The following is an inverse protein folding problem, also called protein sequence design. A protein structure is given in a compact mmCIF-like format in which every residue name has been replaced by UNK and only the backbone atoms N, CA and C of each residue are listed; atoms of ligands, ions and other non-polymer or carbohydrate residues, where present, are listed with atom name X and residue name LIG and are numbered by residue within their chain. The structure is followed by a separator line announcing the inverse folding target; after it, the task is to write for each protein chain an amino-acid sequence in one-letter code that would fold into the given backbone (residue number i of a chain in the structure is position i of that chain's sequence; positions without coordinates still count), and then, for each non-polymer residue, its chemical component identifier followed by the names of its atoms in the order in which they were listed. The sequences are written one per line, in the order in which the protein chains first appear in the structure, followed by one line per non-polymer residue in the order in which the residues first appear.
data_IF_919218191881
#
_entry.id   IF_919218191881
#
_cell.length_a   1.000
_cell.length_b   1.000
_cell.length_c   1.000
_cell.angle_alpha   90.00
_cell.angle_beta   90.00
_cell.angle_gamma   90.00
#
_symmetry.space_group_name_H-M   'P 1'
#
loop_
_entity.id
_entity.type
_entity.pdbx_description
1 polymer ?
#
# COMPACT_ATOMS: atom_id res chain seq x y z
N UNK A 1 -0.63 3.13 4.92
CA UNK A 1 -1.35 3.08 6.33
C UNK A 1 -0.67 4.17 6.56
N UNK A 2 0.00 5.55 6.30
CA UNK A 2 -0.10 6.35 7.24
C UNK A 2 -1.64 7.24 7.25
N UNK A 3 -2.11 7.04 5.76
CA UNK A 3 -3.77 7.50 6.09
C UNK A 3 -4.56 6.71 7.14
N UNK A 4 -4.62 5.33 7.34
CA UNK A 4 -5.41 4.39 8.20
C UNK A 4 -4.84 4.47 9.85
N UNK A 5 -3.74 4.79 10.26
CA UNK A 5 -2.84 5.06 11.41
C UNK A 5 -3.68 6.46 11.73
N UNK A 6 -3.46 7.34 10.91
CA UNK A 6 -4.07 8.87 11.03
C UNK A 6 -5.57 8.55 10.79
N UNK A 7 -6.41 8.01 10.51
CA UNK A 7 -7.80 7.82 10.65
C UNK A 7 -8.21 7.66 12.38
N UNK A 8 -7.62 6.22 12.72
CA UNK A 8 -7.59 5.48 13.94
C UNK A 8 -7.34 6.87 14.66
N UNK A 9 -6.43 8.07 14.80
CA UNK A 9 -6.35 8.98 15.59
C UNK A 9 -7.77 10.48 15.46
N UNK A 10 -7.95 10.10 14.31
CA UNK A 10 -8.78 11.60 13.90
C UNK A 10 -9.89 10.96 14.67
N UNK A 11 -10.62 9.91 14.58
CA UNK A 11 -11.62 9.20 15.22
C UNK A 11 -11.71 9.17 16.72
N UNK A 12 -10.35 9.23 17.31
CA UNK A 12 -10.46 8.45 18.49
C UNK A 12 -11.01 9.89 19.97
N UNK A 13 -10.87 11.12 19.19
CA UNK A 13 -11.31 12.17 19.88
C UNK A 13 -12.66 13.28 19.98
N UNK A 14 -12.95 12.69 18.89
CA UNK A 14 -14.28 13.67 18.21
C UNK A 14 -13.73 14.97 17.59
N UNK A 15 -12.80 15.21 17.40
CA UNK A 15 -11.72 16.31 17.13
C UNK A 15 -12.47 16.74 15.48
N UNK A 16 -13.18 17.82 14.89
CA UNK A 16 -13.04 18.30 13.36
C UNK A 16 -12.17 18.30 12.70
N UNK A 17 -10.98 17.12 13.01
CA UNK A 17 -9.64 16.86 12.21
C UNK A 17 -8.55 16.39 12.62
N UNK A 18 -7.54 16.43 12.10
CA UNK A 18 -6.37 15.59 12.26
C UNK A 18 -5.14 16.72 12.18
N UNK A 19 -4.38 17.45 13.80
CA UNK A 19 -3.75 18.21 13.26
C UNK A 19 -2.46 17.51 12.75
N UNK A 20 -1.43 18.25 12.08
CA UNK A 20 -0.25 17.84 12.19
C UNK A 20 0.52 18.90 11.89
N UNK A 21 2.33 18.94 12.33
CA UNK A 21 3.23 19.65 12.12
C UNK A 21 4.03 19.35 11.14
N UNK A 22 4.34 20.40 10.01
CA UNK A 22 5.23 19.73 9.05
C UNK A 22 6.46 21.09 8.68
N UNK A 23 7.28 20.22 7.78
CA UNK A 23 8.24 21.37 7.72
C UNK A 23 8.72 20.55 6.34
N UNK A 24 8.52 21.12 5.09
CA UNK A 24 8.93 20.46 3.84
C UNK A 24 10.62 20.83 3.45
N UNK A 25 11.68 20.91 4.34
CA UNK A 25 12.95 21.28 4.19
C UNK A 25 13.61 19.99 3.81
N UNK A 26 14.59 19.84 2.76
CA UNK A 26 15.61 19.07 2.14
C UNK A 26 15.83 18.06 3.06
N UNK A 27 15.86 18.25 4.37
CA UNK A 27 15.98 17.50 5.46
C UNK A 27 15.11 16.27 6.35
N UNK A 28 14.48 15.75 5.54
CA UNK A 28 13.59 14.17 6.14
C UNK A 28 14.45 13.72 7.02
N UNK A 29 15.39 13.32 7.00
CA UNK A 29 15.50 11.98 7.83
C UNK A 29 16.77 12.75 9.01
N UNK A 30 16.29 14.15 8.81
CA UNK A 30 16.43 14.59 10.08
C UNK A 30 15.40 14.63 11.44
N UNK A 31 15.52 13.57 12.43
CA UNK A 31 14.63 13.42 13.70
C UNK A 31 14.78 15.08 14.43
N UNK A 32 15.56 15.56 14.99
CA UNK A 32 15.58 16.97 15.48
C UNK A 32 14.98 17.63 14.73
N UNK A 33 14.19 17.82 13.25
CA UNK A 33 14.07 19.16 12.05
C UNK A 33 12.87 19.84 12.98
N UNK A 34 12.21 18.96 13.56
CA UNK A 34 10.76 20.19 14.32
C UNK A 34 10.67 20.14 15.19
N UNK A 35 12.48 20.30 15.76
CA UNK A 35 12.21 21.76 17.20
C UNK A 35 12.83 22.82 16.91
N UNK A 36 12.82 23.83 15.16
CA UNK A 36 13.02 24.87 15.35
C UNK A 36 11.53 25.43 15.14
N UNK A 37 10.63 25.89 16.18
CA UNK A 37 9.37 26.19 16.02
C UNK A 37 9.24 27.31 15.31
N UNK A 38 10.38 28.34 14.66
CA UNK A 38 10.17 29.28 13.48
C UNK A 38 10.02 28.74 12.06
N UNK A 39 10.62 27.45 12.12
CA UNK A 39 10.19 26.62 10.83
C UNK A 39 9.17 25.97 10.10
N UNK A 40 8.15 25.06 11.27
CA UNK A 40 7.23 24.83 11.47
C UNK A 40 5.96 25.44 11.20
N UNK A 41 5.33 24.59 10.03
CA UNK A 41 4.00 24.80 9.77
C UNK A 41 3.42 24.30 10.41
N UNK A 42 1.74 24.50 10.74
CA UNK A 42 0.38 23.72 11.53
C UNK A 42 -0.32 23.82 10.47
N UNK A 43 -1.17 22.07 10.04
CA UNK A 43 -2.60 22.16 9.58
C UNK A 43 -3.31 21.72 10.06
N UNK A 44 -4.44 21.53 10.04
CA UNK A 44 -5.34 21.09 10.44
C UNK A 44 -6.05 20.08 9.57
N UNK A 45 -6.11 18.83 8.90
CA UNK A 45 -6.78 17.89 8.11
C UNK A 45 -8.51 17.43 8.22
N UNK A 46 -9.18 18.39 7.66
CA UNK A 46 -10.77 17.77 8.25
C UNK A 46 -11.15 17.04 6.85
N UNK A 47 -10.42 17.40 5.74
CA UNK A 47 -11.24 16.84 4.92
C UNK A 47 -10.90 15.90 3.92
N UNK A 48 -9.86 14.84 4.38
CA UNK A 48 -9.04 14.00 3.59
C UNK A 48 -9.89 12.79 3.23
N UNK A 49 -11.32 12.82 3.10
CA UNK A 49 -12.60 11.90 3.22
C UNK A 49 -13.79 12.86 2.73
N UNK A 50 -13.79 14.37 2.21
CA UNK A 50 -15.04 15.07 1.82
C UNK A 50 -15.59 15.00 0.62
N UNK A 51 -14.80 14.91 -0.38
CA UNK A 51 -14.90 14.58 -2.06
C UNK A 51 -15.72 14.39 -2.12
N UNK A 52 -16.19 12.99 -1.84
CA UNK A 52 -17.18 12.22 -2.42
C UNK A 52 -18.37 12.00 -1.23
N UNK A 53 -18.15 12.78 -0.47
CA UNK A 53 -19.42 12.83 0.59
C UNK A 53 -20.57 14.15 0.32
N UNK A 54 -19.23 14.97 -0.28
CA UNK A 54 -20.01 16.33 -0.29
C UNK A 54 -21.14 16.93 -0.96
N UNK A 55 -20.97 15.59 -2.48
CA UNK A 55 -22.72 15.52 -2.91
C UNK A 55 -24.01 15.35 -2.22
N UNK A 56 -23.67 14.52 -1.44
CA UNK A 56 -24.82 13.98 -0.73
C UNK A 56 -25.58 14.38 0.69
N UNK A 57 -24.93 15.90 0.88
CA UNK A 57 -25.02 16.55 2.08
C UNK A 57 -25.50 17.51 1.80
N UNK A 58 -27.04 17.81 2.22
CA UNK A 58 -27.68 19.18 2.32
C UNK A 58 -27.30 20.48 3.16
N UNK A 59 -26.37 19.76 4.57
CA UNK A 59 -25.78 20.43 5.46
C UNK A 59 -25.07 19.59 6.31
N UNK A 60 -23.74 20.12 7.19
CA UNK A 60 -22.31 19.55 7.55
C UNK A 60 -23.03 19.02 8.77
N UNK A 61 -24.10 19.01 9.26
CA UNK A 61 -24.64 18.02 10.51
C UNK A 61 -25.33 17.10 9.93
N UNK A 62 -25.92 17.25 8.73
CA UNK A 62 -26.33 16.01 8.54
C UNK A 62 -25.71 14.93 7.66
N UNK A 63 -24.39 15.28 7.60
CA UNK A 63 -22.98 14.54 6.97
C UNK A 63 -22.51 13.78 7.77
N UNK A 64 -22.94 14.42 9.10
CA UNK A 64 -21.65 13.89 10.66
C UNK A 64 -23.23 12.91 10.81
N UNK A 65 -24.64 12.75 10.83
CA UNK A 65 -25.62 11.53 10.99
C UNK A 65 -25.60 10.73 10.31
N UNK A 66 -25.53 10.87 8.73
CA UNK A 66 -25.61 9.90 7.57
C UNK A 66 -24.53 8.75 7.54
N UNK A 67 -22.85 9.25 7.78
CA UNK A 67 -22.11 7.89 7.77
C UNK A 67 -22.08 7.41 8.82
N UNK A 68 -22.62 5.91 8.58
CA UNK A 68 -22.56 4.93 9.65
C UNK A 68 -20.72 4.18 9.84
N UNK A 69 -20.85 4.19 11.09
CA UNK A 69 -19.35 3.67 11.24
C UNK A 69 -19.54 2.06 10.96
N UNK A 70 -18.77 1.92 9.78
CA UNK A 70 -18.79 0.32 9.40
C UNK A 70 -16.94 -0.10 9.45
N UNK A 71 -16.93 -1.71 10.22
CA UNK A 71 -15.57 -2.24 10.33
C UNK A 71 -14.72 -2.07 9.01
N UNK A 72 -15.48 -2.44 8.02
CA UNK A 72 -14.74 -2.71 6.22
C UNK A 72 -15.40 -1.79 5.33
N UNK A 73 -14.77 -1.04 4.88
CA UNK A 73 -14.92 0.18 3.48
C UNK A 73 -14.29 -0.40 2.82
N UNK A 74 -14.96 -0.20 1.09
CA UNK A 74 -14.01 -0.43 -0.20
C UNK A 74 -14.08 1.13 -0.68
N UNK A 75 -13.15 1.34 -0.54
CA UNK A 75 -12.71 3.20 -1.84
C UNK A 75 -12.19 2.44 -2.88
N UNK A 76 -12.35 3.39 -3.60
CA UNK A 76 -11.26 3.11 -4.90
C UNK A 76 -10.67 1.80 -5.10
N UNK A 77 -11.84 0.52 -5.13
CA UNK A 77 -11.27 -0.57 -4.98
C UNK A 77 -10.14 -0.99 -3.90
N UNK A 78 -10.04 -0.51 -2.88
CA UNK A 78 -9.34 -0.60 -1.39
C UNK A 78 -9.95 -0.64 -0.60
N UNK A 79 -9.93 -2.18 0.46
CA UNK A 79 -10.57 -2.36 1.35
C UNK A 79 -9.66 -1.59 2.69
N UNK A 80 -10.42 -0.87 3.44
CA UNK A 80 -10.33 -0.19 4.22
C UNK A 80 -10.67 -0.54 5.40
N UNK A 81 -10.32 -1.32 6.70
CA UNK A 81 -10.64 -1.87 7.67
C UNK A 81 -10.21 -0.68 9.09
N UNK A 82 -11.34 -0.80 10.17
CA UNK A 82 -11.20 -0.39 11.46
C UNK A 82 -10.25 -0.52 12.18
N UNK A 83 -9.92 -2.01 12.35
CA UNK A 83 -8.49 -2.36 12.35
C UNK A 83 -7.58 -2.20 11.29
N UNK A 84 -6.37 -1.15 11.70
CA UNK A 84 -5.56 -0.88 11.20
C UNK A 84 -4.37 -2.29 11.09
N UNK A 85 -5.22 -2.79 9.96
CA UNK A 85 -4.29 -4.17 9.82
C UNK A 85 -4.40 -4.55 7.76
N UNK A 86 -3.22 -4.61 7.39
CA UNK A 86 -3.23 -4.66 5.49
C UNK A 86 -3.58 -6.20 5.58
N UNK A 87 -3.55 -6.81 6.10
CA UNK A 87 -3.65 -8.28 5.81
C UNK A 87 -5.23 -8.72 4.89
N UNK A 88 -6.11 -7.91 5.24
CA UNK A 88 -7.04 -7.98 4.61
C UNK A 88 -7.04 -7.70 3.10
N UNK A 89 -6.51 -6.46 3.41
CA UNK A 89 -6.52 -6.29 1.93
C UNK A 89 -4.83 -6.66 0.84
N UNK A 90 -4.33 -6.98 1.62
CA UNK A 90 -3.21 -8.18 0.50
C UNK A 90 -3.91 -9.40 0.35
N UNK A 91 -4.90 -10.16 1.06
CA UNK A 91 -5.51 -11.51 0.94
C UNK A 91 -6.69 -10.88 -0.47
N UNK A 92 -7.38 -9.85 -0.32
CA UNK A 92 -8.39 -9.56 -1.31
C UNK A 92 -7.14 -9.26 -2.57
N UNK A 93 -6.25 -8.60 -2.74
CA UNK A 93 -5.58 -8.24 -4.11
C UNK A 93 -5.30 -9.94 -4.45
N UNK A 94 -4.52 -10.72 -3.74
CA UNK A 94 -4.03 -11.98 -4.25
C UNK A 94 -5.47 -12.89 -4.48
N UNK A 95 -6.57 -12.41 -4.12
CA UNK A 95 -8.02 -13.57 -4.16
C UNK A 95 -8.28 -12.87 -5.64
N UNK A 96 -8.41 -11.75 -6.22
CA UNK A 96 -8.69 -10.67 -7.13
C UNK A 96 -7.46 -11.23 -8.54
N UNK A 97 -6.40 -11.20 -7.83
CA UNK A 97 -5.27 -12.05 -8.86
C UNK A 97 -5.15 -13.65 -9.31
N UNK A 98 -5.70 -14.42 -8.14
CA UNK A 98 -6.06 -15.69 -8.45
C UNK A 98 -6.87 -15.88 -9.53
N UNK A 99 -8.43 -15.08 -9.10
CA UNK A 99 -9.50 -15.13 -9.77
C UNK A 99 -9.10 -15.34 -12.12
N UNK A 100 -8.44 -13.54 -11.86
CA UNK A 100 -7.89 -13.17 -13.10
C UNK A 100 -7.01 -14.06 -13.65
N UNK A 101 -6.30 -14.68 -13.05
CA UNK A 101 -5.24 -15.73 -13.38
C UNK A 101 -6.36 -16.75 -13.83
N UNK A 102 -7.35 -17.42 -13.28
CA UNK A 102 -7.63 -18.66 -13.17
C UNK A 102 -8.93 -18.15 -14.64
N UNK A 103 -9.29 -17.35 -14.85
CA UNK A 103 -10.03 -16.81 -15.99
C UNK A 103 -9.22 -17.01 -17.50
N UNK A 104 -8.25 -16.45 -17.44
CA UNK A 104 -7.61 -16.31 -18.69
C UNK A 104 -6.91 -17.84 -18.88
N UNK A 105 -7.13 -19.02 -18.16
CA UNK A 105 -6.40 -20.72 -18.07
C UNK A 105 -6.85 -21.23 -19.35
N UNK A 106 -7.45 -21.21 -19.90
CA UNK A 106 -8.19 -21.71 -20.57
C UNK A 106 -7.81 -20.93 -22.09
N UNK A 107 -8.24 -19.81 -22.04
CA UNK A 107 -7.55 -18.80 -23.44
C UNK A 107 -6.21 -18.21 -23.87
N UNK A 108 -5.75 -18.36 -22.63
CA UNK A 108 -3.96 -17.61 -22.48
C UNK A 108 -3.31 -18.71 -22.20
N UNK A 109 -3.41 -19.41 -21.28
CA UNK A 109 -2.45 -20.28 -20.31
C UNK A 109 -1.95 -21.77 -21.19
N UNK A 110 -3.51 -22.46 -21.34
CA UNK A 110 -3.00 -23.46 -22.03
C UNK A 110 -3.26 -23.61 -23.54
N UNK A 111 -3.51 -22.77 -24.37
CA UNK A 111 -3.20 -22.54 -25.50
C UNK A 111 -1.87 -22.40 -26.45
N UNK A 112 -1.67 -23.84 -27.33
CA UNK A 112 -0.24 -24.03 -27.71
C UNK A 112 0.37 -22.97 -28.51
N UNK A 113 -0.48 -22.31 -29.32
CA UNK A 113 -0.61 -21.15 -30.18
C UNK A 113 0.06 -19.93 -29.72
N UNK A 114 0.39 -20.16 -28.57
CA UNK A 114 1.13 -18.20 -28.00
C UNK A 114 1.66 -18.79 -27.18
N UNK A 115 2.94 -18.18 -27.62
CA UNK A 115 4.26 -18.16 -27.55
C UNK A 115 4.38 -17.83 -26.03
N UNK A 116 5.64 -18.08 -25.33
CA UNK A 116 6.01 -17.87 -23.95
C UNK A 116 6.18 -15.94 -23.37
N UNK A 117 6.42 -15.39 -24.54
CA UNK A 117 6.85 -13.99 -24.34
C UNK A 117 5.52 -13.24 -23.93
N UNK A 118 4.87 -13.77 -24.94
CA UNK A 118 3.56 -12.97 -24.39
C UNK A 118 2.30 -13.74 -23.66
N UNK A 119 3.03 -14.50 -22.50
CA UNK A 119 2.06 -15.10 -21.74
C UNK A 119 2.66 -14.31 -20.82
N UNK A 120 4.19 -13.86 -20.24
CA UNK A 120 4.51 -12.99 -19.66
C UNK A 120 3.90 -11.70 -19.67
N UNK A 121 3.97 -11.18 -20.64
CA UNK A 121 3.19 -9.66 -21.20
C UNK A 121 2.36 -9.92 -20.57
N UNK A 122 1.03 -10.43 -20.66
CA UNK A 122 -0.27 -10.82 -20.04
C UNK A 122 -0.22 -11.06 -19.05
N UNK A 123 0.74 -11.41 -18.37
CA UNK A 123 0.71 -11.76 -16.67
C UNK A 123 1.25 -10.91 -16.19
N UNK A 124 2.34 -10.06 -16.83
CA UNK A 124 2.56 -8.93 -16.32
C UNK A 124 1.74 -7.77 -16.42
N UNK A 125 0.36 -7.46 -17.69
CA UNK A 125 -0.24 -6.50 -17.41
C UNK A 125 -1.72 -6.36 -16.76
N UNK A 126 -1.72 -7.57 -16.73
CA UNK A 126 -3.22 -8.13 -15.77
C UNK A 126 -2.59 -8.32 -14.53
N UNK A 127 -2.09 -9.30 -14.10
CA UNK A 127 -1.80 -10.40 -12.76
C UNK A 127 -0.80 -9.60 -12.00
N UNK A 128 0.17 -8.91 -12.65
CA UNK A 128 0.88 -8.15 -11.52
C UNK A 128 0.20 -6.79 -11.36
N UNK A 129 -0.34 -6.60 -12.42
CA UNK A 129 -0.92 -4.63 -12.03
C UNK A 129 -2.04 -5.10 -11.11
N UNK A 130 -3.10 -5.85 -10.89
CA UNK A 130 -3.73 -6.34 -10.03
C UNK A 130 -3.61 -6.60 -8.74
N UNK A 131 -2.48 -7.71 -8.51
CA UNK A 131 -1.65 -7.97 -7.34
C UNK A 131 -1.21 -6.90 -6.64
N UNK A 132 -0.46 -5.83 -7.32
CA UNK A 132 0.31 -4.79 -6.77
C UNK A 132 -0.06 -3.21 -7.28
N UNK A 133 -1.85 -3.50 -7.16
CA UNK A 133 -2.96 -2.21 -7.29
C UNK A 133 -2.40 -1.24 -5.71
N UNK A 134 -2.60 -0.42 -5.79
CA UNK A 134 -2.29 0.49 -4.51
C UNK A 134 -1.10 -0.02 -3.73
N UNK A 135 -0.20 -0.68 -3.74
CA UNK A 135 0.89 -1.14 -2.94
C UNK A 135 1.93 -0.17 -2.71
N UNK A 136 2.12 1.16 -3.52
CA UNK A 136 2.68 2.49 -3.14
C UNK A 136 2.35 2.92 -1.66
N UNK A 137 1.20 3.10 -1.87
CA UNK A 137 0.41 3.65 -0.29
C UNK A 137 0.54 2.82 1.00
N UNK A 138 0.90 1.42 0.92
CA UNK A 138 0.69 -0.01 1.91
C UNK A 138 2.35 0.16 2.83
N UNK A 139 1.97 -0.13 4.09
CA UNK A 139 3.12 -0.23 4.72
C UNK A 139 3.52 -1.52 5.15
N UNK A 140 3.91 -2.29 4.25
CA UNK A 140 4.32 -3.83 4.06
C UNK A 140 5.45 -4.34 4.99
N UNK A 141 5.28 -4.92 6.26
CA UNK A 141 5.78 -5.99 6.34
C UNK A 141 6.94 -6.80 5.65
N UNK A 142 7.91 -7.41 6.08
CA UNK A 142 8.54 -8.50 5.29
C UNK A 142 7.97 -9.76 5.25
N UNK A 143 6.96 -10.02 5.71
CA UNK A 143 6.15 -11.65 5.97
C UNK A 143 4.96 -10.94 4.64
N UNK A 144 4.38 -10.11 4.44
CA UNK A 144 3.60 -9.78 3.09
C UNK A 144 4.22 -10.11 2.23
N UNK A 145 5.77 -8.95 2.09
CA UNK A 145 6.43 -9.20 0.67
C UNK A 145 7.05 -10.65 0.22
N UNK A 146 7.17 -11.34 1.55
CA UNK A 146 7.48 -12.70 1.20
C UNK A 146 6.04 -13.39 0.86
N UNK A 147 5.26 -13.13 1.46
CA UNK A 147 3.62 -14.07 0.67
C UNK A 147 3.44 -13.58 -0.67
N UNK A 148 4.11 -12.31 -1.02
CA UNK A 148 3.50 -11.79 -2.82
C UNK A 148 4.36 -12.29 -3.64
N UNK A 149 6.16 -12.56 -2.67
CA UNK A 149 7.17 -13.26 -3.90
C UNK A 149 6.58 -14.60 -3.85
N UNK A 150 5.99 -15.32 -2.67
CA UNK A 150 5.34 -17.02 -3.05
C UNK A 150 4.82 -17.25 -4.49
N UNK A 151 3.86 -16.38 -3.82
CA UNK A 151 2.63 -16.17 -5.19
C UNK A 151 3.18 -16.18 -6.60
N UNK A 152 3.95 -14.91 -6.76
CA UNK A 152 4.55 -14.82 -8.24
C UNK A 152 5.66 -15.49 -8.59
N UNK A 153 6.52 -16.04 -7.72
CA UNK A 153 6.73 -17.23 -8.17
C UNK A 153 6.46 -18.74 -8.34
N UNK A 154 5.10 -18.75 -7.54
CA UNK A 154 4.07 -20.09 -8.20
C UNK A 154 3.42 -19.95 -9.24
N UNK A 155 3.34 -18.74 -9.40
CA UNK A 155 2.33 -18.65 -10.88
C UNK A 155 3.50 -18.78 -12.09
N UNK A 156 4.63 -18.17 -11.52
CA UNK A 156 5.96 -18.12 -12.85
C UNK A 156 6.35 -19.19 -12.95
N UNK A 157 6.40 -20.22 -12.26
CA UNK A 157 6.39 -21.79 -12.40
C UNK A 157 5.65 -22.45 -13.14
N UNK A 158 4.21 -22.31 -13.00
CA UNK A 158 3.50 -22.88 -13.73
C UNK A 158 2.82 -22.40 -15.19
N UNK A 159 3.34 -20.57 -15.15
CA UNK A 159 3.92 -20.65 -16.91
C UNK A 159 4.79 -21.11 -17.57
N UNK A 160 5.69 -21.27 -17.16
CA UNK A 160 6.96 -21.92 -17.26
C UNK A 160 6.91 -23.55 -17.44
N UNK A 161 5.33 -24.12 -16.72
CA UNK A 161 5.56 -25.64 -16.56
C UNK A 161 7.03 -26.36 -15.85
N UNK A 162 7.41 -25.62 -15.05
CA UNK A 162 8.41 -26.24 -13.84
C UNK A 162 7.88 -26.89 -12.89
N UNK A 163 8.35 -28.66 -13.24
CA UNK A 163 8.07 -29.46 -11.35
C UNK A 163 9.24 -29.06 -10.70
N UNK A 164 8.12 -29.68 -9.46
CA UNK A 164 9.33 -29.72 -8.53
C UNK A 164 10.41 -30.65 -8.44
N UNK A 165 10.75 -31.25 -9.52
CA UNK A 165 11.51 -32.42 -9.73
C UNK A 165 12.71 -31.60 -10.49
N UNK A 166 12.36 -30.66 -11.07
CA UNK A 166 13.35 -29.94 -11.58
C UNK A 166 14.67 -29.27 -11.06
N UNK A 167 14.44 -29.07 -9.96
CA UNK A 167 15.08 -28.45 -8.94
C UNK A 167 15.78 -27.08 -9.26
N UNK A 168 15.11 -26.52 -9.96
CA UNK A 168 15.32 -25.06 -10.43
C UNK A 168 15.09 -23.98 -9.56
N UNK A 169 16.03 -23.19 -9.35
CA UNK A 169 15.99 -22.20 -7.90
C UNK A 169 15.51 -20.85 -8.74
N UNK A 170 14.74 -20.09 -7.54
CA UNK A 170 13.99 -19.23 -7.52
C UNK A 170 14.52 -17.61 -8.88
N UNK A 171 15.73 -17.92 -8.32
CA UNK A 171 16.74 -16.62 -9.28
C UNK A 171 16.57 -17.11 -10.86
N UNK A 172 16.81 -18.53 -10.63
CA UNK A 172 16.96 -18.59 -12.58
C UNK A 172 15.56 -18.69 -13.13
N UNK A 173 14.28 -18.99 -12.36
CA UNK A 173 12.96 -18.33 -12.61
C UNK A 173 12.74 -16.88 -13.51
N UNK A 174 13.22 -15.83 -12.51
CA UNK A 174 13.23 -14.90 -12.39
C UNK A 174 14.24 -14.21 -13.60
N UNK A 175 15.33 -14.41 -13.56
CA UNK A 175 16.33 -14.43 -14.92
C UNK A 175 15.60 -14.96 -16.03
N UNK A 176 15.08 -16.14 -16.52
CA UNK A 176 14.75 -16.18 -17.55
C UNK A 176 13.28 -15.98 -18.09
N UNK A 177 12.41 -15.37 -17.63
CA UNK A 177 10.75 -14.61 -17.28
C UNK A 177 11.54 -13.15 -17.61
N UNK A 178 12.58 -12.45 -17.49
CA UNK A 178 13.21 -11.40 -17.33
C UNK A 178 12.06 -10.32 -16.62
N UNK A 179 12.14 -10.89 -15.63
CA UNK A 179 11.01 -10.49 -14.34
C UNK A 179 11.66 -10.05 -13.44
N UNK A 180 11.80 -8.81 -12.52
CA UNK A 180 12.35 -8.58 -11.10
C UNK A 180 11.73 -9.18 -10.20
N UNK A 181 11.97 -9.60 -9.03
CA UNK A 181 11.28 -9.87 -7.93
C UNK A 181 10.61 -9.11 -7.55
N UNK A 182 9.27 -9.74 -6.76
CA UNK A 182 8.26 -8.71 -5.74
C UNK A 182 9.01 -7.55 -4.84
N UNK A 183 10.11 -7.42 -4.17
CA UNK A 183 10.72 -6.83 -3.54
C UNK A 183 11.17 -5.63 -4.34
N UNK A 184 11.52 -5.71 -5.47
CA UNK A 184 12.24 -5.08 -6.49
C UNK A 184 11.15 -3.98 -7.28
N UNK A 185 9.92 -4.94 -7.25
CA UNK A 185 8.43 -4.21 -8.08
C UNK A 185 8.40 -3.17 -6.65
N UNK A 186 7.82 -3.79 -5.65
CA UNK A 186 7.82 -2.74 -4.58
C UNK A 186 8.58 -1.31 -3.88
N UNK A 187 9.95 -2.26 -3.97
CA UNK A 187 10.67 -0.75 -3.75
C UNK A 187 10.73 -0.19 -5.37
N UNK A 188 10.60 -0.15 -6.39
CA UNK A 188 9.97 0.71 -7.39
C UNK A 188 9.38 1.97 -7.30
N UNK A 189 8.40 1.39 -7.15
CA UNK A 189 7.41 2.26 -6.77
C UNK A 189 6.92 2.93 -5.85
N UNK A 190 7.29 2.28 -4.58
CA UNK A 190 7.59 3.38 -3.41
C UNK A 190 8.80 4.64 -3.89
N UNK A 191 9.67 4.45 -4.08
CA UNK A 191 10.30 5.20 -4.45
C UNK A 191 9.95 6.20 -5.49
N UNK A 192 9.19 5.53 -6.39
CA UNK A 192 8.36 6.46 -7.35
C UNK A 192 7.32 7.41 -6.97
N UNK A 193 6.69 6.84 -5.96
CA UNK A 193 5.67 7.57 -5.54
C UNK A 193 6.13 8.98 -4.61
N UNK A 194 7.10 7.80 -4.06
CA UNK A 194 8.20 9.12 -2.81
C UNK A 194 8.39 10.28 -3.23
N UNK A 195 9.11 10.30 -4.62
CA UNK A 195 9.33 10.79 -5.51
C UNK A 195 8.72 11.66 -6.43
N UNK A 196 7.40 11.62 -6.54
CA UNK A 196 6.67 12.50 -7.03
C UNK A 196 6.06 13.26 -5.71
N UNK A 197 6.01 12.49 -4.22
CA UNK A 197 5.27 13.63 -3.30
C UNK A 197 6.02 14.20 -2.70
N UNK A 198 7.61 13.83 -3.38
CA UNK A 198 8.85 15.18 -2.92
C UNK A 198 8.87 16.58 -4.10
N UNK A 199 8.50 16.07 -5.43
CA UNK A 199 8.34 17.09 -6.61
C UNK A 199 7.37 18.16 -6.64
N UNK A 200 5.92 17.70 -5.44
CA UNK A 200 4.99 18.39 -5.28
C UNK A 200 4.82 19.53 -4.63
N UNK A 201 3.66 20.81 -5.18
CA UNK A 201 4.00 21.72 -4.20
C UNK A 201 3.42 21.88 -1.96
N UNK A 202 4.39 22.83 -1.89
CA UNK A 202 4.77 22.52 0.14
C UNK A 202 3.09 22.64 0.75
N UNK A 203 2.32 23.23 -0.20
CA UNK A 203 1.07 23.39 0.45
C UNK A 203 -0.25 21.99 -0.12
N UNK A 204 0.42 21.07 -1.14
CA UNK A 204 0.15 19.57 -1.13
C UNK A 204 -0.50 18.95 0.45
N UNK A 205 -1.36 18.96 0.38
CA UNK A 205 -1.35 17.52 1.62
C UNK A 205 -0.30 16.25 1.76
N UNK A 206 -0.45 15.70 0.46
CA UNK A 206 0.64 14.45 0.59
C UNK A 206 2.26 14.68 1.24
N UNK A 207 2.79 15.92 0.34
CA UNK A 207 3.52 16.30 1.18
C UNK A 207 3.75 16.50 2.34
N UNK A 208 2.94 17.51 2.99
CA UNK A 208 3.20 17.96 4.33
C UNK A 208 2.26 16.41 4.91
N UNK A 209 1.86 15.49 4.69
CA UNK A 209 1.93 14.40 5.42
C UNK A 209 3.09 13.28 5.52
N UNK A 210 4.12 13.20 4.65
CA UNK A 210 5.09 12.70 4.29
C UNK A 210 6.18 13.79 5.16
N UNK A 211 6.44 15.06 5.27
CA UNK A 211 7.28 15.54 6.25
C UNK A 211 6.50 15.78 7.40
N UNK A 212 5.22 15.79 7.99
CA UNK A 212 4.47 15.84 8.77
C UNK A 212 4.76 14.74 10.03
N UNK A 213 4.36 15.64 10.99
CA UNK A 213 4.21 14.23 12.26
C UNK A 213 3.49 15.38 13.06
N UNK A 214 2.37 14.47 13.67
CA UNK A 214 1.05 14.29 14.40
C UNK A 214 1.60 15.42 15.59
N UNK A 215 0.54 15.91 15.68
CA UNK A 215 0.82 17.44 16.67
C UNK A 215 0.76 16.76 17.80
N UNK A 216 -0.39 16.14 18.46
CA UNK A 216 0.13 15.28 19.79
C UNK A 216 0.02 13.91 19.08
N UNK A 217 0.23 12.69 20.79
CA UNK A 217 0.45 11.81 20.71
C UNK A 217 1.96 11.24 20.04
N UNK A 218 2.81 10.72 21.38
CA UNK A 218 4.15 9.73 21.10
C UNK A 218 4.09 8.80 20.50
N UNK A 219 4.72 8.74 19.35
CA UNK A 219 4.93 6.95 18.99
C UNK A 219 5.35 6.66 20.52
N UNK A 220 4.87 5.34 21.23
CA UNK A 220 5.15 4.62 21.49
C UNK A 220 6.41 4.17 21.71
N UNK A 221 7.72 4.90 22.95
CA UNK A 221 8.75 4.06 22.65
C UNK A 221 9.28 2.72 22.46
N UNK A 222 9.21 1.93 21.53
CA UNK A 222 9.26 0.78 21.63
C UNK A 222 9.80 -0.28 20.14
N UNK A 223 11.47 -0.63 20.33
CA UNK A 223 11.66 -1.25 19.62
C UNK A 223 10.85 -2.62 19.33
N UNK A 224 11.22 -3.66 17.92
CA UNK A 224 10.42 -4.70 17.81
C UNK A 224 11.08 -5.51 18.79
N UNK A 225 9.83 -6.04 19.83
CA UNK A 225 9.51 -7.37 20.78
C UNK A 225 10.63 -8.19 20.67
N UNK A 226 12.01 -8.46 20.84
CA UNK A 226 12.68 -9.76 20.93
C UNK A 226 12.26 -11.03 21.28
N UNK A 227 11.81 -11.79 20.62
CA UNK A 227 11.04 -12.93 20.56
C UNK A 227 12.14 -13.88 21.29
N UNK A 228 11.78 -14.38 22.36
CA UNK A 228 12.21 -14.98 23.59
C UNK A 228 13.45 -15.99 22.94
N UNK A 229 14.74 -16.02 23.48
CA UNK A 229 15.44 -17.35 23.04
C UNK A 229 14.90 -18.37 23.67
N UNK A 230 14.39 -20.22 22.94
CA UNK A 230 14.17 -21.11 23.55
C UNK A 230 15.65 -21.58 23.80
N UNK A 231 15.81 -21.84 25.24
CA UNK A 231 16.79 -22.73 25.29
C UNK A 231 16.12 -24.13 25.67
#
# INVERSE_FOLDING_TARGET
MMFSAMLADAFRDGQDGIKIKYRTDNKLFNIRRMQAATKVRENRISDLFADDCALNAINEHNMQLTLQAVQKFTYLGSTLTNAVNIDVEVNNRIAKACAAFGRLHKNVWDRRGIRLTTKLKVYRAVILSTLLYAYETWTIYSRHAKHLNRFHLRYLRKLLQIKWQDKIPDTKVLQQTSLPSIHTLLRKAQVRWAGHVFRMSDNSLPKQLLYGELYSGKRAAGGQKKRFKIV
#
